data_IF_979002972143
#
_entry.id   IF_979002972143
#
_cell.length_a   1.000
_cell.length_b   1.000
_cell.length_c   1.000
_cell.angle_alpha   90.00
_cell.angle_beta   90.00
_cell.angle_gamma   90.00
#
_symmetry.space_group_name_H-M   'P 1'
#
loop_
_entity.id
_entity.type
_entity.pdbx_description
1 polymer ?
#
# COMPACT_ATOMS: atom_id res chain seq x y z
N UNK A 1 -8.47 -28.82 -1.02
CA UNK A 1 -8.46 -27.98 -1.73
C UNK A 1 -8.46 -27.09 -2.66
N UNK A 2 -9.71 -26.97 -3.24
CA UNK A 2 -9.57 -26.59 -5.01
C UNK A 2 -8.39 -25.05 -4.95
N UNK A 3 -7.44 -25.29 -6.01
CA UNK A 3 -6.59 -23.97 -6.34
C UNK A 3 -7.30 -23.17 -6.95
N UNK A 4 -7.83 -21.86 -6.21
CA UNK A 4 -8.77 -20.99 -7.07
C UNK A 4 -7.01 -19.66 -8.28
N UNK A 5 -7.07 -19.98 -8.88
CA UNK A 5 -6.13 -19.20 -9.56
C UNK A 5 -6.61 -17.72 -9.17
N UNK A 6 -5.24 -17.30 -8.51
CA UNK A 6 -5.02 -15.30 -8.08
C UNK A 6 -4.77 -15.05 -9.88
N UNK A 7 -5.42 -13.79 -10.36
CA UNK A 7 -5.17 -13.39 -11.18
C UNK A 7 -4.76 -11.65 -10.68
N UNK A 8 -4.87 -11.10 -10.15
CA UNK A 8 -4.56 -9.82 -9.87
C UNK A 8 -4.13 -9.41 -8.62
N UNK A 9 -3.00 -8.32 -8.35
CA UNK A 9 -2.64 -8.28 -7.14
C UNK A 9 -3.26 -7.36 -6.33
N UNK A 10 -4.11 -6.73 -6.64
CA UNK A 10 -5.09 -6.25 -5.46
C UNK A 10 -6.43 -6.76 -5.30
N UNK A 11 -6.73 -7.33 -4.31
CA UNK A 11 -7.89 -7.91 -3.68
C UNK A 11 -8.91 -6.80 -2.72
N UNK A 12 -9.77 -6.31 -3.24
CA UNK A 12 -10.67 -5.33 -2.11
C UNK A 12 -11.66 -5.96 -1.53
N UNK A 13 -11.93 -5.77 -0.36
CA UNK A 13 -13.17 -6.27 0.27
C UNK A 13 -14.56 -5.98 -0.04
N UNK A 14 -14.57 -4.33 -0.93
CA UNK A 14 -15.54 -4.08 -1.47
C UNK A 14 -15.52 -2.99 -2.79
N UNK A 15 -16.25 -2.70 -3.47
CA UNK A 15 -16.40 -2.42 -4.56
C UNK A 15 -16.74 -0.77 -4.55
N UNK A 16 -16.54 0.56 -4.96
CA UNK A 16 -17.47 1.29 -5.44
C UNK A 16 -18.00 1.64 -6.86
N UNK A 17 -19.39 1.88 -6.32
CA UNK A 17 -20.10 2.22 -7.56
C UNK A 17 -20.63 3.56 -7.36
N UNK A 18 -20.94 4.34 -8.39
CA UNK A 18 -21.42 5.48 -8.83
C UNK A 18 -22.95 5.44 -8.86
N UNK A 19 -23.98 5.32 -8.05
CA UNK A 19 -25.62 5.18 -8.24
C UNK A 19 -26.17 6.11 -7.62
N UNK A 20 -27.16 6.33 -8.59
CA UNK A 20 -27.61 7.74 -8.15
C UNK A 20 -27.47 8.90 -7.59
N UNK A 21 -26.32 9.15 -8.02
CA UNK A 21 -25.42 10.43 -8.38
C UNK A 21 -24.59 10.58 -6.69
N UNK A 22 -24.42 9.19 -6.26
CA UNK A 22 -23.78 8.93 -4.87
C UNK A 22 -23.13 8.22 -5.61
N UNK A 23 -21.61 7.93 -4.35
CA UNK A 23 -20.02 7.14 -4.62
C UNK A 23 -20.94 6.14 -3.37
N UNK A 24 -21.40 4.85 -3.45
CA UNK A 24 -21.99 3.90 -2.30
C UNK A 24 -20.76 2.99 -2.90
N UNK A 25 -20.48 2.50 -1.80
CA UNK A 25 -19.60 1.67 -0.97
C UNK A 25 -20.11 -0.09 -0.86
N UNK A 26 -20.25 -0.83 -2.21
CA UNK A 26 -20.62 -2.30 -2.03
C UNK A 26 -20.60 -3.67 -2.11
N UNK A 27 -20.33 -4.27 -0.44
CA UNK A 27 -19.93 -5.27 -0.27
C UNK A 27 -20.71 -6.69 -0.74
N UNK A 28 -19.84 -7.86 -0.75
CA UNK A 28 -20.47 -9.06 -1.43
C UNK A 28 -21.33 -9.19 -0.25
N UNK A 29 -22.47 -9.88 -0.12
CA UNK A 29 -22.99 -10.45 1.04
C UNK A 29 -22.20 -11.67 1.67
N UNK A 30 -21.23 -12.57 0.54
CA UNK A 30 -20.97 -13.73 1.08
C UNK A 30 -19.21 -14.00 1.03
N UNK A 31 -19.19 -12.59 1.64
CA UNK A 31 -17.59 -12.06 1.75
C UNK A 31 -16.47 -12.31 0.91
N UNK A 32 -16.88 -12.92 -0.52
CA UNK A 32 -16.39 -12.78 -1.65
C UNK A 32 -15.23 -11.17 -2.34
N UNK A 33 -14.24 -11.42 -2.40
CA UNK A 33 -13.49 -10.28 -2.73
C UNK A 33 -13.45 -9.75 -4.31
N UNK A 34 -13.35 -8.65 -4.56
CA UNK A 34 -13.00 -8.12 -5.95
C UNK A 34 -11.57 -8.14 -6.13
N UNK A 35 -11.45 -8.36 -7.51
CA UNK A 35 -10.16 -8.32 -7.50
C UNK A 35 -9.82 -6.70 -8.10
N UNK A 36 -8.96 -6.27 -8.29
CA UNK A 36 -8.89 -5.27 -8.42
C UNK A 36 -9.78 -3.69 -8.05
N UNK A 37 -10.61 -3.96 -7.10
CA UNK A 37 -11.60 -3.46 -6.80
C UNK A 37 -12.67 -3.49 -7.52
N UNK A 38 -12.85 -3.88 -8.70
CA UNK A 38 -13.81 -4.36 -10.10
C UNK A 38 -14.79 -5.70 -10.02
N UNK A 39 -13.94 -6.58 -9.85
CA UNK A 39 -14.39 -7.73 -10.69
C UNK A 39 -14.76 -8.85 -9.74
N UNK A 40 -15.95 -8.93 -9.46
CA UNK A 40 -16.49 -9.78 -8.46
C UNK A 40 -15.74 -11.13 -9.09
N UNK A 41 -15.28 -11.91 -8.02
CA UNK A 41 -14.49 -13.10 -7.53
C UNK A 41 -15.34 -14.39 -6.79
N UNK A 42 -14.88 -15.30 -7.04
CA UNK A 42 -15.10 -16.46 -5.59
C UNK A 42 -14.04 -16.51 -4.67
N UNK A 43 -13.28 -15.93 -4.38
CA UNK A 43 -12.01 -15.84 -3.47
C UNK A 43 -12.43 -15.27 -2.31
N UNK A 44 -12.19 -15.98 -1.24
CA UNK A 44 -12.39 -15.56 0.29
C UNK A 44 -10.91 -14.83 0.34
N UNK A 45 -11.07 -14.25 1.88
CA UNK A 45 -9.63 -13.70 2.50
C UNK A 45 -8.68 -15.09 2.71
N UNK A 46 -9.52 -16.15 3.33
CA UNK A 46 -8.71 -17.33 3.49
C UNK A 46 -8.28 -18.28 2.49
N UNK A 47 -8.60 -17.67 1.28
CA UNK A 47 -8.00 -18.49 0.26
C UNK A 47 -6.82 -17.62 0.08
N UNK A 48 -6.77 -16.67 0.27
CA UNK A 48 -5.43 -15.68 -0.02
C UNK A 48 -3.83 -16.13 0.76
N UNK A 49 -3.03 -16.77 0.08
CA UNK A 49 -1.58 -16.70 0.73
C UNK A 49 -1.14 -15.57 1.33
N UNK A 50 -0.60 -16.23 2.53
CA UNK A 50 0.31 -15.11 3.23
C UNK A 50 0.75 -13.75 2.93
N UNK A 51 1.42 -14.29 1.69
CA UNK A 51 1.63 -13.14 0.56
C UNK A 51 1.14 -11.79 0.47
N UNK A 52 -0.55 -12.22 0.44
CA UNK A 52 -1.40 -10.71 0.37
C UNK A 52 -1.57 -9.94 1.89
N UNK A 53 -1.17 -8.76 1.50
CA UNK A 53 -0.70 -8.12 3.03
C UNK A 53 -2.14 -7.20 3.18
N UNK A 54 -2.75 -7.52 4.54
CA UNK A 54 -4.52 -6.50 4.58
C UNK A 54 -3.79 -4.74 4.47
N UNK A 55 -4.15 -3.80 3.55
CA UNK A 55 -4.17 -2.45 3.38
C UNK A 55 -4.93 -1.56 3.68
N UNK A 56 -5.54 -1.03 3.57
CA UNK A 56 -5.88 0.20 3.26
C UNK A 56 -5.77 0.88 2.53
N UNK A 57 -6.35 0.37 1.19
CA UNK A 57 -6.08 0.86 -0.36
C UNK A 57 -7.30 1.70 -0.98
N UNK A 58 -6.99 2.96 -1.51
CA UNK A 58 -7.87 3.66 -2.49
C UNK A 58 -9.28 4.22 -1.47
N UNK A 59 -9.32 4.36 -0.18
CA UNK A 59 -10.03 4.43 0.87
C UNK A 59 -10.75 3.38 1.07
N UNK A 60 -10.38 1.81 0.93
CA UNK A 60 -11.09 0.89 1.37
C UNK A 60 -10.25 -0.10 1.94
N UNK A 61 -10.59 -1.23 2.85
CA UNK A 61 -9.86 -2.19 2.81
C UNK A 61 -9.82 -3.27 1.88
N UNK A 62 -8.47 -3.69 1.71
CA UNK A 62 -8.50 -4.70 0.57
C UNK A 62 -6.64 -5.41 0.91
N UNK A 63 -6.53 -6.63 0.39
CA UNK A 63 -5.46 -7.69 0.32
C UNK A 63 -4.58 -6.95 -0.93
N UNK A 64 -3.09 -6.65 -0.79
CA UNK A 64 -1.99 -6.40 -1.92
C UNK A 64 -0.64 -7.59 -1.67
N UNK A 65 -0.46 -7.92 -3.02
CA UNK A 65 0.17 -9.13 -3.03
C UNK A 65 2.19 -8.76 -2.96
N UNK A 66 2.32 -8.65 -1.88
CA UNK A 66 4.21 -8.84 -1.51
C UNK A 66 4.83 -9.18 -2.41
N UNK A 67 4.50 -10.33 -3.21
CA UNK A 67 4.77 -11.40 -3.81
C UNK A 67 5.17 -10.75 -5.62
N UNK A 68 6.12 -10.99 -6.26
CA UNK A 68 6.43 -10.09 -7.55
C UNK A 68 6.64 -8.92 -8.02
N UNK A 69 6.86 -8.04 -6.67
CA UNK A 69 7.58 -6.48 -6.65
C UNK A 69 8.42 -6.64 -7.14
N UNK A 70 8.94 -5.57 -8.73
CA UNK A 70 9.82 -5.47 -9.48
C UNK A 70 10.35 -4.18 -8.53
N UNK A 71 9.81 -3.29 -8.10
CA UNK A 71 10.27 -2.23 -7.61
C UNK A 71 9.23 -0.93 -6.52
N UNK A 72 10.24 -0.86 -5.70
CA UNK A 72 9.39 -0.05 -4.91
C UNK A 72 10.11 1.48 -4.13
N UNK A 73 9.44 2.37 -4.21
CA UNK A 73 9.93 4.03 -4.18
C UNK A 73 8.76 4.18 -2.59
N UNK A 74 9.52 4.60 -1.79
CA UNK A 74 9.22 5.18 -0.64
C UNK A 74 9.67 6.49 -0.55
N UNK A 75 8.58 7.66 -0.69
CA UNK A 75 8.49 9.22 -0.66
C UNK A 75 8.37 9.40 0.78
N UNK A 76 8.54 9.70 1.46
CA UNK A 76 8.80 10.45 2.93
C UNK A 76 8.29 11.97 2.89
N UNK A 77 7.34 12.09 3.43
CA UNK A 77 6.85 13.66 3.61
C UNK A 77 7.39 14.02 5.00
N UNK A 78 8.34 15.42 4.73
CA UNK A 78 8.74 16.06 5.82
C UNK A 78 8.11 17.30 6.39
N UNK A 79 7.08 17.36 5.52
CA UNK A 79 6.01 18.82 6.20
C UNK A 79 5.57 18.65 7.32
N UNK A 80 5.05 17.37 7.28
CA UNK A 80 4.03 17.16 8.36
C UNK A 80 4.97 16.61 9.74
N UNK A 81 4.44 16.55 10.92
CA UNK A 81 5.59 16.13 12.22
C UNK A 81 4.76 15.48 13.42
N UNK A 82 3.41 15.88 13.55
CA UNK A 82 1.88 15.43 14.03
C UNK A 82 2.11 13.83 13.84
N UNK A 83 2.54 12.86 12.71
CA UNK A 83 2.52 11.63 12.78
C UNK A 83 3.56 11.22 12.08
N UNK A 84 4.12 10.11 12.39
CA UNK A 84 4.87 9.10 11.67
C UNK A 84 4.10 7.94 10.44
N UNK A 85 4.52 7.73 9.45
CA UNK A 85 4.22 7.60 8.03
C UNK A 85 3.39 7.84 7.13
N UNK A 86 2.25 8.28 7.99
CA UNK A 86 0.78 8.71 7.96
C UNK A 86 0.27 9.04 6.31
N UNK A 87 1.57 10.60 6.35
CA UNK A 87 1.46 11.33 5.49
C UNK A 87 2.23 11.07 4.11
N UNK A 88 3.22 9.95 4.13
CA UNK A 88 4.13 8.95 3.25
C UNK A 88 3.21 8.79 2.62
N UNK A 89 4.18 7.61 1.28
CA UNK A 89 3.64 7.27 0.45
C UNK A 89 4.65 5.76 -0.35
N UNK A 90 3.94 5.14 -0.05
CA UNK A 90 4.89 3.68 -0.86
C UNK A 90 4.20 3.34 -2.17
N UNK A 91 5.13 3.59 -3.12
CA UNK A 91 4.81 3.26 -4.69
C UNK A 91 4.99 1.75 -5.17
N UNK A 92 4.67 0.97 -5.43
CA UNK A 92 4.76 -0.19 -6.02
C UNK A 92 4.43 -0.79 -7.25
N UNK A 93 5.96 -1.23 -7.72
CA UNK A 93 5.89 -1.76 -9.16
C UNK A 93 5.93 -3.50 -9.61
N UNK A 94 5.16 -4.06 -10.15
CA UNK A 94 5.05 -5.52 -10.74
C UNK A 94 5.45 -5.81 -11.87
N UNK A 95 5.55 -4.35 -13.00
CA UNK A 95 5.55 -4.63 -14.29
C UNK A 95 7.07 -3.88 -14.78
N UNK A 96 7.30 -2.46 -14.12
CA UNK A 96 8.39 -1.43 -14.52
C UNK A 96 9.30 -1.06 -13.83
N UNK A 97 9.91 -0.23 -14.21
CA UNK A 97 10.53 1.02 -13.43
C UNK A 97 9.58 2.28 -12.87
N UNK A 98 9.65 2.71 -11.68
CA UNK A 98 9.12 3.93 -11.09
C UNK A 98 9.99 4.98 -11.48
N UNK A 99 9.62 6.24 -12.04
CA UNK A 99 10.06 7.22 -12.35
C UNK A 99 9.71 8.14 -12.23
N UNK A 100 10.77 9.26 -11.61
CA UNK A 100 10.16 10.53 -11.29
C UNK A 100 9.71 11.33 -12.96
N UNK A 101 8.50 12.35 -12.39
CA UNK A 101 8.09 12.87 -13.85
C UNK A 101 8.48 14.23 -13.35
N UNK A 102 8.96 14.86 -14.62
CA UNK A 102 9.19 17.02 -14.60
C UNK A 102 7.75 17.25 -15.16
N UNK A 103 7.62 18.08 -14.13
CA UNK A 103 6.00 18.36 -14.64
C UNK A 103 5.37 19.05 -13.33
N UNK A 104 4.49 20.22 -13.49
CA UNK A 104 3.59 20.65 -12.44
C UNK A 104 2.57 19.61 -12.43
N UNK A 105 2.38 18.80 -13.08
CA UNK A 105 1.17 17.67 -12.74
C UNK A 105 1.32 17.30 -11.05
N UNK A 106 0.04 16.86 -10.51
CA UNK A 106 -0.11 16.34 -9.36
C UNK A 106 0.63 15.01 -9.03
N UNK A 107 0.99 14.32 -9.94
CA UNK A 107 1.33 13.03 -9.80
C UNK A 107 2.86 13.11 -10.05
N UNK A 108 3.91 13.62 -8.89
CA UNK A 108 5.37 13.63 -9.45
C UNK A 108 6.28 12.04 -9.40
N UNK A 109 5.11 11.16 -9.68
CA UNK A 109 5.93 9.62 -9.67
C UNK A 109 4.98 9.10 -11.11
N UNK A 110 5.81 7.66 -11.87
CA UNK A 110 5.07 7.42 -12.94
C UNK A 110 5.46 5.77 -12.80
N UNK A 111 4.72 4.99 -13.97
CA UNK A 111 5.19 3.12 -13.81
C UNK A 111 5.10 2.66 -12.52
N UNK A 112 4.37 3.28 -11.56
CA UNK A 112 3.87 2.45 -10.33
C UNK A 112 2.37 1.87 -10.60
N UNK A 113 1.81 0.51 -10.12
CA UNK A 113 0.73 -0.32 -10.02
C UNK A 113 0.20 0.42 -9.46
N UNK A 114 0.72 0.64 -7.80
CA UNK A 114 -0.72 0.66 -6.55
C UNK A 114 0.72 1.77 -5.92
N UNK A 115 0.30 2.35 -5.42
CA UNK A 115 0.61 3.32 -4.40
C UNK A 115 0.11 2.98 -2.54
N UNK A 116 0.25 2.92 -1.58
CA UNK A 116 0.24 2.29 -0.35
C UNK A 116 0.69 4.11 1.05
N UNK A 117 -0.49 3.53 2.06
CA UNK A 117 -0.01 5.33 2.68
C UNK A 117 -0.33 4.74 4.55
N UNK A 118 0.55 5.66 5.26
CA UNK A 118 -0.07 5.01 6.53
C UNK A 118 0.56 3.80 6.86
N UNK A 119 -0.31 3.01 7.71
CA UNK A 119 0.88 1.40 8.64
C UNK A 119 1.08 0.75 7.77
N UNK A 120 0.35 0.99 6.33
CA UNK A 120 0.97 -0.16 5.25
C UNK A 120 2.01 -0.36 4.55
N UNK A 121 2.76 0.71 4.94
CA UNK A 121 4.06 0.91 4.34
C UNK A 121 4.70 0.27 5.03
N UNK A 122 4.78 -0.01 6.83
CA UNK A 122 5.41 -0.80 7.39
C UNK A 122 5.65 -2.13 6.34
N UNK A 123 4.04 -3.11 6.93
CA UNK A 123 3.92 -4.39 6.98
C UNK A 123 4.07 -4.86 5.47
N UNK A 124 3.80 -3.79 4.52
CA UNK A 124 4.35 -4.51 2.93
C UNK A 124 5.16 -4.14 2.81
N UNK A 125 6.50 -3.13 3.04
CA UNK A 125 7.69 -3.54 2.99
C UNK A 125 8.86 -4.49 3.91
N UNK A 126 8.17 -4.98 4.71
CA UNK A 126 8.73 -6.17 5.11
C UNK A 126 8.33 -7.76 4.51
N UNK A 127 6.79 -7.47 4.35
CA UNK A 127 6.18 -8.72 3.37
C UNK A 127 6.85 -8.49 2.05
N UNK A 128 7.10 -7.48 1.57
CA UNK A 128 8.48 -7.83 0.08
C UNK A 128 9.48 -8.23 0.05
N UNK A 129 10.55 -7.97 1.39
CA UNK A 129 11.64 -8.40 2.20
C UNK A 129 11.26 -9.72 1.76
N UNK A 130 10.49 -10.53 2.59
CA UNK A 130 9.98 -12.09 2.64
C UNK A 130 9.89 -12.92 1.13
N UNK A 131 8.48 -12.43 0.51
CA UNK A 131 8.55 -12.64 -0.49
C UNK A 131 8.71 -12.25 -2.10
N UNK A 132 9.25 -10.98 -2.41
CA UNK A 132 9.57 -10.45 -3.53
C UNK A 132 11.08 -11.11 -3.77
N UNK A 133 12.23 -11.35 -2.91
CA UNK A 133 13.16 -11.62 -3.41
C UNK A 133 13.73 -10.11 -3.72
N UNK A 134 13.31 -8.83 -3.60
CA UNK A 134 13.70 -7.79 -3.23
C UNK A 134 14.55 -6.98 -2.55
N UNK A 135 15.38 -6.28 -2.81
CA UNK A 135 16.50 -5.87 -2.08
C UNK A 135 15.64 -4.62 -0.90
N UNK A 136 14.79 -4.81 0.03
CA UNK A 136 14.28 -3.46 0.83
C UNK A 136 15.64 -2.78 1.55
N UNK A 137 16.69 -2.83 1.29
CA UNK A 137 18.13 -2.09 2.40
C UNK A 137 17.76 -0.87 2.22
N UNK A 138 17.82 -0.17 1.40
CA UNK A 138 17.30 1.35 0.65
C UNK A 138 16.34 2.04 1.32
N UNK A 139 15.50 1.26 1.00
CA UNK A 139 13.82 1.35 1.73
C UNK A 139 13.84 1.73 3.50
N UNK A 140 14.51 0.52 4.26
CA UNK A 140 14.37 0.48 5.32
C UNK A 140 15.54 1.43 5.89
N UNK A 141 16.56 2.03 5.11
CA UNK A 141 17.36 3.38 5.55
C UNK A 141 16.34 4.37 5.67
N UNK A 142 15.91 4.49 4.26
CA UNK A 142 15.03 6.04 4.33
C UNK A 142 13.61 5.79 5.06
N UNK A 143 13.02 4.40 5.95
CA UNK A 143 12.11 4.65 6.78
C UNK A 143 12.73 4.97 8.29
N UNK A 144 14.03 4.74 8.74
CA UNK A 144 14.85 4.72 9.61
C UNK A 144 14.98 6.16 9.77
N UNK A 145 15.70 6.70 9.13
CA UNK A 145 16.01 8.16 8.44
C UNK A 145 14.35 8.84 8.88
N UNK A 146 13.30 8.83 8.36
CA UNK A 146 12.20 9.58 8.81
C UNK A 146 11.84 9.10 10.28
N UNK A 147 11.89 8.11 11.02
CA UNK A 147 12.06 7.64 12.15
C UNK A 147 12.41 8.75 12.76
N UNK A 148 13.74 8.61 12.67
CA UNK A 148 14.88 9.50 13.73
C UNK A 148 14.55 11.03 13.99
N UNK A 149 14.09 11.62 12.04
CA UNK A 149 13.63 12.76 11.79
C UNK A 149 12.51 12.88 12.59
N UNK A 150 11.24 12.58 12.78
CA UNK A 150 10.40 12.40 13.62
C UNK A 150 10.45 12.68 14.99
N UNK A 151 11.50 11.55 15.38
CA UNK A 151 11.84 11.57 17.28
C UNK A 151 12.37 12.84 17.48
N UNK A 152 13.16 13.51 16.31
CA UNK A 152 14.03 14.74 17.12
C UNK A 152 12.79 15.80 17.42
N UNK A 153 12.16 16.07 15.97
CA UNK A 153 10.94 16.81 16.60
C UNK A 153 9.93 17.07 18.04
N UNK A 154 9.61 15.40 17.54
CA UNK A 154 8.32 14.96 18.87
C UNK A 154 9.34 14.60 20.41
N UNK A 155 10.45 13.97 20.47
CA UNK A 155 11.15 13.77 21.30
C UNK A 155 11.66 14.81 22.05
N UNK A 156 11.94 16.12 21.82
CA UNK A 156 13.06 16.77 22.43
C UNK A 156 11.85 18.10 23.52
N UNK A 157 10.33 17.44 23.58
CA UNK A 157 9.36 17.90 24.43
C UNK A 157 9.50 17.13 25.56
N UNK A 158 10.33 16.29 26.01
CA UNK A 158 9.98 15.55 26.62
C UNK A 158 11.04 15.42 28.14
N UNK A 159 12.04 16.59 28.02
CA UNK A 159 13.00 16.88 29.08
C UNK A 159 13.22 18.45 29.43
N UNK A 160 11.72 18.75 30.16
CA UNK A 160 11.88 19.85 30.45
C UNK A 160 11.44 19.77 32.01
N UNK A 161 11.90 19.55 32.97
CA UNK A 161 11.57 19.67 34.61
C UNK A 161 11.83 20.67 34.07
#
# INVERSE_FOLDING_TARGET
MANKKLNAHVYMETKTKFIDHKLTVLQNENGYLYANGIYPTKILKQDLPDWYIRCYIYHQYGYISAKGVKQLLYAPNYAFDNHLYKDDCLYVSYNGKIERQSGTDLSIYSGYDEYLYGPCIVSFTQAVGRYSGYDISDILASMAAKKQWYEERNGAGAMQI
#
